data_IF_433989275250
#
_entry.id   IF_433989275250
#
_cell.length_a   1.000
_cell.length_b   1.000
_cell.length_c   1.000
_cell.angle_alpha   90.00
_cell.angle_beta   90.00
_cell.angle_gamma   90.00
#
_symmetry.space_group_name_H-M   'P 1'
#
loop_
_entity.id
_entity.type
_entity.pdbx_description
1 polymer ?
#
# COMPACT_ATOMS: atom_id res chain seq x y z
N UNK A 1 -3.64 20.55 26.35
CA UNK A 1 -3.87 20.24 25.03
C UNK A 1 -3.74 19.36 25.01
N UNK A 2 -4.99 18.64 24.15
CA UNK A 2 -5.04 17.37 24.14
C UNK A 2 -4.63 16.71 22.65
N UNK A 3 -3.69 15.91 22.78
CA UNK A 3 -2.75 15.45 21.28
C UNK A 3 -4.21 14.57 20.66
N UNK A 4 -4.76 14.84 20.08
CA UNK A 4 -5.60 14.02 19.26
C UNK A 4 -4.31 13.03 18.72
N UNK A 5 -4.67 11.77 19.38
CA UNK A 5 -4.22 10.54 18.26
C UNK A 5 -4.57 11.21 16.99
N UNK A 6 -3.15 11.24 16.36
CA UNK A 6 -3.63 11.21 14.33
C UNK A 6 -3.38 9.23 14.11
N UNK A 7 -4.59 9.57 13.40
CA UNK A 7 -4.77 8.02 13.14
C UNK A 7 -3.65 7.27 12.48
N UNK A 8 -3.35 5.85 13.68
CA UNK A 8 -2.36 5.33 12.92
C UNK A 8 -2.54 4.48 11.64
N UNK A 9 -2.14 5.36 10.27
CA UNK A 9 -2.24 5.00 9.00
C UNK A 9 -2.05 3.71 8.89
N UNK A 10 -3.13 2.57 8.41
CA UNK A 10 -2.61 1.16 8.93
C UNK A 10 -1.69 1.54 6.89
N UNK A 11 -0.45 0.63 7.22
CA UNK A 11 0.57 0.74 6.09
C UNK A 11 0.30 -1.13 5.35
N UNK A 12 0.48 -1.68 4.71
CA UNK A 12 0.33 -3.07 3.92
C UNK A 12 1.61 -2.73 2.87
N UNK A 13 2.10 -4.34 3.25
CA UNK A 13 3.29 -4.44 2.35
C UNK A 13 2.50 -4.76 1.02
N UNK A 14 3.33 -5.21 -0.21
CA UNK A 14 2.89 -5.91 -1.22
C UNK A 14 1.94 -7.38 -1.20
N UNK A 15 2.62 -8.22 -0.27
CA UNK A 15 2.10 -9.49 0.00
C UNK A 15 0.71 -9.64 0.97
N UNK A 16 0.51 -8.14 1.72
CA UNK A 16 -0.85 -8.01 2.55
C UNK A 16 -1.16 -7.30 1.26
N UNK A 17 -1.09 -6.57 0.09
CA UNK A 17 -2.07 -6.33 -0.63
C UNK A 17 -2.74 -7.11 -1.49
N UNK A 18 -1.86 -8.43 -2.26
CA UNK A 18 -2.17 -9.11 -2.99
C UNK A 18 -3.20 -10.34 -1.97
N UNK A 19 -3.20 -10.46 -0.92
CA UNK A 19 -3.85 -11.28 0.13
C UNK A 19 -5.20 -10.50 0.53
N UNK A 20 -4.97 -9.38 0.31
CA UNK A 20 -6.95 -8.48 0.65
C UNK A 20 -7.18 -8.52 -1.33
N UNK A 21 -6.47 -8.44 -2.11
CA UNK A 21 -7.18 -8.62 -3.47
C UNK A 21 -6.62 -9.44 -4.40
N UNK A 22 -6.38 -10.59 -4.60
CA UNK A 22 -6.20 -12.20 -5.43
C UNK A 22 -5.67 -11.73 -6.60
N UNK A 23 -7.06 -10.98 -6.90
CA UNK A 23 -6.94 -10.79 -8.71
C UNK A 23 -6.08 -9.75 -8.80
N UNK A 24 -5.18 -9.09 -8.27
CA UNK A 24 -3.84 -8.13 -8.33
C UNK A 24 -2.91 -8.71 -8.64
N UNK A 25 -1.84 -9.00 -8.90
CA UNK A 25 -0.73 -9.81 -8.98
C UNK A 25 0.48 -8.83 -8.50
N UNK A 26 1.48 -9.30 -7.61
CA UNK A 26 2.33 -8.70 -6.92
C UNK A 26 2.99 -7.47 -7.95
N UNK A 27 3.47 -8.17 -8.87
CA UNK A 27 4.24 -7.49 -9.97
C UNK A 27 3.31 -6.27 -10.69
N UNK A 28 2.07 -6.81 -10.31
CA UNK A 28 0.88 -5.33 -10.96
C UNK A 28 1.27 -4.44 -9.79
N UNK A 29 1.09 -4.95 -8.64
CA UNK A 29 0.87 -3.37 -7.59
C UNK A 29 2.42 -2.66 -7.52
N UNK A 30 3.57 -3.64 -7.64
CA UNK A 30 4.90 -3.00 -8.06
C UNK A 30 5.36 -1.83 -9.24
N UNK A 31 4.84 -2.59 -10.48
CA UNK A 31 4.56 -1.35 -11.88
C UNK A 31 3.98 -0.40 -11.20
N UNK A 32 2.39 -0.30 -10.47
CA UNK A 32 2.10 1.04 -10.28
C UNK A 32 2.70 1.84 -9.36
N UNK A 33 3.69 1.33 -8.19
CA UNK A 33 4.36 1.98 -7.38
C UNK A 33 5.76 2.72 -8.46
N UNK A 34 6.09 1.81 -9.55
CA UNK A 34 7.20 2.42 -10.19
C UNK A 34 7.02 3.82 -11.19
N UNK A 35 5.50 3.63 -11.66
CA UNK A 35 4.88 4.07 -12.29
C UNK A 35 4.31 5.54 -11.75
N UNK A 36 4.19 5.48 -10.16
CA UNK A 36 4.19 6.56 -9.59
C UNK A 36 2.22 6.46 -9.08
N UNK A 37 1.25 5.72 -10.31
CA UNK A 37 0.28 5.63 -9.45
C UNK A 37 -0.15 4.99 -8.55
N UNK A 38 0.54 4.80 -7.40
CA UNK A 38 0.23 3.98 -6.04
C UNK A 38 1.51 4.68 -5.14
N UNK A 39 1.30 5.25 -4.15
CA UNK A 39 2.14 6.33 -3.38
C UNK A 39 2.39 5.10 -2.41
N UNK A 40 3.80 4.99 -2.35
CA UNK A 40 4.41 3.96 -1.16
C UNK A 40 5.81 4.29 -1.05
N UNK A 41 6.38 4.02 0.79
CA UNK A 41 7.07 4.06 0.71
C UNK A 41 8.37 3.32 1.10
N UNK A 42 9.44 3.08 0.62
CA UNK A 42 10.58 1.81 0.31
C UNK A 42 11.15 1.93 1.92
N UNK A 43 11.14 1.28 2.46
CA UNK A 43 11.71 0.35 3.36
C UNK A 43 12.87 0.02 3.51
N UNK A 44 13.92 0.41 3.03
CA UNK A 44 15.35 -0.92 3.09
C UNK A 44 15.75 -1.11 4.45
N UNK A 45 15.76 -1.67 5.01
CA UNK A 45 16.25 -2.36 5.87
C UNK A 45 17.26 -3.48 6.50
N UNK A 46 18.35 -3.60 6.57
CA UNK A 46 19.43 -4.92 6.55
C UNK A 46 19.49 -5.67 5.35
N UNK A 47 19.44 -4.80 4.13
CA UNK A 47 19.72 -5.29 2.77
C UNK A 47 18.16 -5.79 2.21
N UNK A 48 17.24 -5.57 3.12
CA UNK A 48 16.13 -6.09 2.32
C UNK A 48 15.24 -4.83 2.14
N UNK A 49 14.59 -4.70 0.65
CA UNK A 49 14.29 -3.62 0.42
C UNK A 49 11.96 -3.59 0.56
N UNK A 50 11.57 -3.43 1.28
CA UNK A 50 9.47 -3.48 1.59
C UNK A 50 9.38 -2.36 0.91
N UNK A 51 8.20 -2.44 -0.03
CA UNK A 51 7.39 -1.59 -0.36
C UNK A 51 6.37 -1.60 0.60
N UNK A 52 6.01 -0.65 1.32
CA UNK A 52 4.47 -0.03 2.06
C UNK A 52 3.85 0.59 1.77
N UNK A 53 2.45 0.03 1.29
CA UNK A 53 1.60 1.12 0.78
C UNK A 53 0.42 1.38 1.92
N UNK A 54 -0.21 2.72 2.08
CA UNK A 54 -1.38 3.20 2.85
C UNK A 54 -2.18 2.33 2.17
N UNK A 55 -2.93 1.41 3.02
CA UNK A 55 -4.02 0.85 3.08
C UNK A 55 -5.01 1.63 2.35
N UNK A 56 -5.65 3.12 2.58
CA UNK A 56 -6.74 3.39 2.64
C UNK A 56 -6.62 3.81 0.97
N UNK A 57 -5.34 4.68 0.47
CA UNK A 57 -5.15 4.36 -1.03
C UNK A 57 -5.03 3.54 -1.71
N UNK A 58 -4.61 1.90 -1.58
CA UNK A 58 -4.52 1.15 -1.93
C UNK A 58 -6.20 0.65 -2.45
N UNK A 59 -6.91 0.60 -1.26
CA UNK A 59 -8.45 0.34 -1.19
C UNK A 59 -8.99 1.04 -2.16
N UNK A 60 -8.92 2.89 -2.17
CA UNK A 60 -9.19 3.79 -3.48
C UNK A 60 -8.88 3.76 -4.57
N UNK A 61 -7.81 2.86 -4.53
CA UNK A 61 -6.93 2.42 -5.99
C UNK A 61 -7.66 1.34 -6.84
N UNK A 62 -7.63 0.49 -5.87
CA UNK A 62 -8.63 -0.68 -6.34
C UNK A 62 -9.95 -1.07 -6.09
N UNK A 63 -10.46 -0.61 -5.11
CA UNK A 63 -11.86 -0.60 -4.61
C UNK A 63 -12.46 0.46 -5.42
N UNK A 64 -11.78 1.14 -5.78
CA UNK A 64 -12.92 2.11 -6.53
C UNK A 64 -13.51 1.66 -8.18
N UNK A 65 -13.43 0.10 -8.66
CA UNK A 65 -14.43 -0.21 -9.84
C UNK A 65 -15.29 -1.30 -8.82
N UNK A 66 -16.47 -0.81 -7.99
CA UNK A 66 -17.86 -1.44 -8.07
C UNK A 66 -18.66 -0.80 -7.26
N UNK A 67 -19.34 0.39 -8.09
CA UNK A 67 -20.52 0.36 -7.81
C UNK A 67 -21.88 0.60 -8.65
#
# INVERSE_FOLDING_TARGET
MKIRTKDLREVLTVSQCVAMYPLVSEERIVELVELGELQAMKLSQDGNDSILIEKEEFIHYFGEENF
#
